data_IF_091117497060
#
_entry.id   IF_091117497060
#
_cell.length_a   1.000
_cell.length_b   1.000
_cell.length_c   1.000
_cell.angle_alpha   90.00
_cell.angle_beta   90.00
_cell.angle_gamma   90.00
#
_symmetry.space_group_name_H-M   'P 1'
#
loop_
_entity.id
_entity.type
_entity.pdbx_description
1 polymer ?
#
# COMPACT_ATOMS: atom_id res chain seq x y z
N UNK A 1 35.72 -7.67 35.66
CA UNK A 1 34.83 -8.34 34.93
C UNK A 1 33.17 -7.95 35.13
N UNK A 2 32.72 -7.03 35.56
CA UNK A 2 31.91 -6.56 36.03
C UNK A 2 31.48 -5.48 34.83
N UNK A 3 32.56 -4.51 34.55
CA UNK A 3 32.69 -3.98 33.30
C UNK A 3 32.66 -4.28 32.02
N UNK A 4 33.28 -5.56 31.93
CA UNK A 4 32.77 -6.37 30.73
C UNK A 4 31.47 -6.59 30.41
N UNK A 5 31.10 -7.63 31.62
CA UNK A 5 29.49 -8.24 32.05
C UNK A 5 28.32 -6.91 31.71
N UNK A 6 28.99 -5.73 32.20
CA UNK A 6 27.63 -4.59 31.72
C UNK A 6 27.95 -3.66 30.35
N UNK A 7 29.05 -3.85 30.04
CA UNK A 7 29.57 -3.57 28.66
C UNK A 7 28.67 -4.44 27.34
N UNK A 8 28.75 -5.82 27.49
CA UNK A 8 27.99 -6.91 27.28
C UNK A 8 26.96 -6.75 27.09
N UNK A 9 25.95 -6.56 28.28
CA UNK A 9 24.78 -6.79 28.15
C UNK A 9 24.48 -5.70 27.51
N UNK A 10 24.85 -4.34 27.75
CA UNK A 10 24.49 -3.03 26.62
C UNK A 10 24.55 -3.30 25.52
N UNK A 11 25.36 -3.97 24.78
CA UNK A 11 25.68 -4.10 23.77
C UNK A 11 24.17 -5.21 23.22
N UNK A 12 23.99 -5.95 24.38
CA UNK A 12 22.91 -6.74 23.22
C UNK A 12 21.67 -6.26 23.77
N UNK A 13 21.08 -5.03 24.36
CA UNK A 13 20.53 -4.67 24.45
C UNK A 13 20.09 -3.71 23.85
N UNK A 14 20.97 -2.98 23.26
CA UNK A 14 20.97 -2.16 21.88
C UNK A 14 20.73 -3.03 20.73
N UNK A 15 21.07 -3.77 20.68
CA UNK A 15 21.21 -5.01 19.28
C UNK A 15 19.68 -5.00 19.37
N UNK A 16 19.02 -5.58 20.50
CA UNK A 16 17.90 -6.06 20.32
C UNK A 16 16.85 -5.04 20.00
N UNK A 17 16.98 -3.34 20.80
CA UNK A 17 16.38 -2.46 20.13
C UNK A 17 16.55 -2.07 18.98
N UNK A 18 17.44 -2.67 18.47
CA UNK A 18 17.98 -1.86 16.85
C UNK A 18 16.94 -2.68 16.38
N UNK A 19 17.04 -4.26 16.65
CA UNK A 19 16.47 -5.43 15.37
C UNK A 19 14.97 -4.76 15.95
N UNK A 20 14.33 -4.65 16.83
CA UNK A 20 13.20 -4.16 17.17
C UNK A 20 12.68 -2.97 16.68
N UNK A 21 13.36 -2.06 16.19
CA UNK A 21 12.85 -0.86 15.46
C UNK A 21 12.89 -1.45 13.66
N UNK A 22 14.12 -2.04 13.54
CA UNK A 22 14.13 -2.88 11.96
C UNK A 22 12.99 -3.48 11.71
N UNK A 23 12.48 -4.26 12.48
CA UNK A 23 10.98 -4.76 12.63
C UNK A 23 9.73 -4.17 12.38
N UNK A 24 9.87 -3.44 12.94
CA UNK A 24 9.01 -1.93 13.19
C UNK A 24 9.12 -1.25 12.11
N UNK A 25 9.80 -0.69 11.26
CA UNK A 25 10.35 -0.58 10.13
C UNK A 25 9.68 -1.00 9.15
N UNK A 26 10.15 -2.52 8.79
CA UNK A 26 10.10 -3.17 7.93
C UNK A 26 8.71 -3.83 7.93
N UNK A 27 7.53 -4.26 8.98
CA UNK A 27 6.25 -4.40 8.89
C UNK A 27 5.39 -3.03 8.10
N UNK A 28 5.92 -1.78 8.75
CA UNK A 28 5.32 -0.18 8.62
C UNK A 28 5.41 -0.44 7.03
N UNK A 29 6.24 -0.73 6.10
CA UNK A 29 6.50 -0.61 4.66
C UNK A 29 5.77 -1.63 3.79
N UNK A 30 5.91 -2.99 4.62
CA UNK A 30 4.92 -4.17 3.94
C UNK A 30 3.57 -3.34 4.26
N UNK A 31 2.67 -2.74 5.10
CA UNK A 31 1.74 -1.77 5.49
C UNK A 31 1.39 -1.19 4.14
N UNK A 32 2.32 -0.33 4.25
CA UNK A 32 2.23 0.63 2.95
C UNK A 32 2.39 -0.04 1.54
N UNK A 33 3.17 -0.75 1.43
CA UNK A 33 3.10 -1.56 -0.18
C UNK A 33 1.97 -2.57 -0.49
N UNK A 34 1.54 -2.45 0.56
CA UNK A 34 0.03 -3.57 0.59
C UNK A 34 -1.47 -2.36 0.51
N UNK A 35 -0.92 -1.22 1.26
CA UNK A 35 -2.34 -0.36 1.10
C UNK A 35 -2.27 0.30 -0.05
N UNK A 36 -0.90 0.70 -0.50
CA UNK A 36 -0.63 0.94 -2.52
C UNK A 36 -1.19 0.26 -3.40
N UNK A 37 -0.94 -1.27 -3.33
CA UNK A 37 -1.22 -1.92 -3.83
C UNK A 37 -2.88 -2.46 -4.74
N UNK A 38 -3.93 -1.96 -3.04
CA UNK A 38 -5.01 -2.05 -2.65
C UNK A 38 -5.58 -0.70 -3.58
N UNK A 39 -5.32 0.14 -3.44
CA UNK A 39 -5.40 1.58 -4.03
C UNK A 39 -5.28 1.42 -5.59
N UNK A 40 -4.43 1.05 -5.60
CA UNK A 40 -4.14 0.73 -7.46
C UNK A 40 -5.29 -0.39 -7.60
N UNK A 41 -5.73 -1.28 -7.39
CA UNK A 41 -6.61 -2.30 -7.79
C UNK A 41 -8.11 -1.44 -7.73
N UNK A 42 -8.41 -0.76 -6.77
CA UNK A 42 -9.68 0.30 -6.15
C UNK A 42 -9.58 0.95 -7.39
N UNK A 43 -8.43 2.15 -7.26
CA UNK A 43 -8.19 3.34 -8.64
C UNK A 43 -8.85 2.44 -10.61
N UNK A 44 -8.18 1.59 -10.62
CA UNK A 44 -7.79 0.83 -11.87
C UNK A 44 -9.42 -0.04 -11.63
N UNK A 45 -10.14 -0.44 -10.75
CA UNK A 45 -11.63 -1.00 -11.30
C UNK A 45 -12.29 0.25 -11.09
N UNK A 46 -12.41 1.50 -10.79
CA UNK A 46 -13.19 2.54 -10.82
C UNK A 46 -12.93 3.44 -12.22
N UNK A 47 -11.41 3.16 -12.75
CA UNK A 47 -11.54 3.39 -13.89
C UNK A 47 -12.43 3.51 -15.01
N UNK A 48 -11.95 1.73 -14.68
CA UNK A 48 -12.67 1.10 -16.07
C UNK A 48 -14.20 1.10 -15.72
N UNK A 49 -14.92 1.40 -14.43
CA UNK A 49 -16.23 1.24 -14.17
C UNK A 49 -16.74 2.85 -15.11
N UNK A 50 -16.24 3.76 -15.06
CA UNK A 50 -16.21 4.95 -15.67
C UNK A 50 -15.88 5.18 -16.81
N UNK A 51 -15.39 4.41 -17.39
CA UNK A 51 -15.12 4.23 -19.08
C UNK A 51 -16.00 3.38 -19.80
N UNK A 52 -16.14 2.47 -18.88
CA UNK A 52 -17.63 1.72 -19.76
C UNK A 52 -19.06 2.18 -19.54
N UNK A 53 -19.30 3.20 -18.41
CA UNK A 53 -20.44 4.05 -18.13
C UNK A 53 -20.39 5.38 -19.13
N UNK A 54 -19.47 5.90 -20.00
CA UNK A 54 -19.00 6.68 -20.66
C UNK A 54 -19.39 6.28 -22.24
N UNK A 55 -19.08 4.66 -22.25
CA UNK A 55 -18.85 4.31 -23.74
C UNK A 55 -20.70 4.29 -23.92
N UNK A 56 -21.09 3.70 -22.65
CA UNK A 56 -22.77 3.05 -22.27
C UNK A 56 -23.16 4.64 -22.87
N UNK A 57 -22.98 5.91 -22.01
CA UNK A 57 -24.04 7.03 -22.30
C UNK A 57 -23.25 7.48 -24.04
N UNK A 58 -22.79 7.29 -24.26
CA UNK A 58 -22.53 7.71 -25.74
C UNK A 58 -22.85 6.89 -27.12
N UNK A 59 -22.98 5.42 -26.75
CA UNK A 59 -23.91 4.63 -27.28
C UNK A 59 -25.29 4.86 -27.47
N UNK A 60 -26.21 5.06 -26.32
CA UNK A 60 -27.71 5.45 -26.09
C UNK A 60 -27.60 6.89 -26.74
N UNK A 61 -26.78 8.06 -26.79
CA UNK A 61 -26.77 9.48 -28.05
C UNK A 61 -26.83 8.93 -29.06
N UNK A 62 -25.87 8.14 -29.69
CA UNK A 62 -25.80 7.72 -31.14
C UNK A 62 -26.98 6.55 -31.12
N UNK A 63 -27.22 6.02 -30.51
CA UNK A 63 -28.90 5.23 -31.23
C UNK A 63 -30.04 6.47 -31.17
N UNK A 64 -29.94 7.01 -29.85
CA UNK A 64 -30.88 8.81 -30.06
C UNK A 64 -30.78 8.87 -31.65
N UNK A 65 -29.57 10.02 -32.10
CA UNK A 65 -29.73 10.54 -32.69
C UNK A 65 -30.10 9.72 -34.85
N UNK A 66 -30.05 8.37 -34.44
CA UNK A 66 -30.22 7.60 -35.51
C UNK A 66 -31.84 7.15 -35.90
N UNK A 67 -32.43 7.02 -34.77
CA UNK A 67 -33.88 6.84 -34.79
C UNK A 67 -34.81 8.57 -35.10
N UNK A 68 -33.94 10.14 -34.46
CA UNK A 68 -34.35 11.39 -34.51
C UNK A 68 -34.23 11.61 -35.91
#
# INVERSE_FOLDING_TARGET
MEDFVARRTKMAEAKIAQAEAQAVADVRSAAADTAVAAAEKILAAAAKGKVAEDLLARGIEDVKKKFN
#
